data_IF_465167300724
#
_entry.id   IF_465167300724
#
_cell.length_a   1.000
_cell.length_b   1.000
_cell.length_c   1.000
_cell.angle_alpha   90.00
_cell.angle_beta   90.00
_cell.angle_gamma   90.00
#
_symmetry.space_group_name_H-M   'P 1'
#
loop_
_entity.id
_entity.type
_entity.pdbx_description
1 polymer ?
#
# COMPACT_ATOMS: atom_id res chain seq x y z
N UNK A 1 38.03 -24.41 -33.17
CA UNK A 1 37.82 -23.31 -33.01
C UNK A 1 36.72 -21.87 -33.68
N UNK A 2 36.79 -21.27 -33.25
CA UNK A 2 35.75 -19.84 -33.32
C UNK A 2 34.05 -20.80 -32.57
N UNK A 3 33.56 -20.45 -31.27
CA UNK A 3 33.06 -19.41 -30.43
C UNK A 3 32.31 -18.42 -31.10
N UNK A 4 31.29 -18.22 -29.89
CA UNK A 4 29.98 -17.55 -29.86
C UNK A 4 29.31 -16.98 -30.34
N UNK A 5 28.26 -17.46 -29.95
CA UNK A 5 27.01 -16.54 -29.67
C UNK A 5 26.50 -16.84 -28.61
N UNK A 6 26.07 -16.61 -27.50
CA UNK A 6 25.65 -16.15 -26.21
C UNK A 6 23.97 -15.42 -26.58
N UNK A 7 23.05 -16.02 -27.30
CA UNK A 7 21.65 -14.69 -27.18
C UNK A 7 21.04 -15.33 -25.56
N UNK A 8 21.79 -14.32 -25.23
CA UNK A 8 20.82 -13.99 -23.67
C UNK A 8 19.78 -14.09 -24.09
N UNK A 9 18.44 -14.86 -24.18
CA UNK A 9 17.01 -14.15 -24.26
C UNK A 9 16.52 -13.86 -23.03
N UNK A 10 16.94 -12.59 -23.02
CA UNK A 10 16.32 -11.68 -21.62
C UNK A 10 14.72 -11.80 -21.79
N UNK A 11 14.33 -13.17 -21.47
CA UNK A 11 12.59 -13.43 -21.18
C UNK A 11 12.21 -12.20 -19.56
N UNK A 12 11.66 -11.22 -20.73
CA UNK A 12 10.92 -9.97 -19.86
C UNK A 12 10.02 -11.09 -19.05
N UNK A 13 9.93 -10.66 -17.67
CA UNK A 13 8.36 -11.55 -17.07
C UNK A 13 7.21 -10.68 -17.53
N UNK A 14 6.76 -11.43 -18.49
CA UNK A 14 5.30 -11.76 -18.98
C UNK A 14 4.20 -11.56 -17.28
N UNK A 15 4.61 -10.60 -17.01
CA UNK A 15 3.66 -9.81 -15.83
C UNK A 15 2.14 -10.19 -16.33
N UNK A 16 1.41 -10.75 -17.41
CA UNK A 16 -0.15 -10.50 -17.79
C UNK A 16 -0.16 -11.78 -16.49
N UNK A 17 -0.31 -13.02 -16.47
CA UNK A 17 -0.52 -14.15 -15.98
C UNK A 17 -1.07 -13.81 -14.14
N UNK A 18 -0.66 -12.35 -13.59
CA UNK A 18 -1.35 -12.96 -12.32
C UNK A 18 -2.67 -12.22 -12.26
N UNK A 19 -3.01 -12.56 -12.07
CA UNK A 19 -4.97 -12.27 -12.19
C UNK A 19 -5.08 -12.11 -10.46
N UNK A 20 -5.76 -10.88 -10.56
CA UNK A 20 -6.55 -10.42 -9.04
C UNK A 20 -7.00 -11.73 -8.34
N UNK A 21 -6.78 -11.75 -6.73
CA UNK A 21 -7.43 -12.40 -6.14
C UNK A 21 -8.98 -12.32 -6.11
N UNK A 22 -9.85 -13.04 -6.14
CA UNK A 22 -10.96 -12.76 -6.03
C UNK A 22 -11.31 -11.98 -4.92
N UNK A 23 -13.16 -11.22 -4.95
CA UNK A 23 -13.61 -10.71 -3.81
C UNK A 23 -13.62 -11.31 -2.65
N UNK A 24 -13.90 -12.67 -2.51
CA UNK A 24 -14.02 -13.08 -1.63
C UNK A 24 -12.75 -13.21 -0.68
N UNK A 25 -11.52 -13.73 -1.20
CA UNK A 25 -10.28 -13.84 -1.30
C UNK A 25 -9.59 -12.89 -0.37
N UNK A 26 -10.06 -11.47 -1.23
CA UNK A 26 -9.56 -10.59 -0.30
C UNK A 26 -10.15 -9.84 0.65
N UNK A 27 -11.61 -10.47 0.81
CA UNK A 27 -12.28 -9.98 2.08
C UNK A 27 -11.50 -11.21 3.29
N UNK A 28 -11.56 -12.34 3.16
CA UNK A 28 -10.89 -13.47 4.07
C UNK A 28 -9.52 -12.63 4.22
N UNK A 29 -8.67 -12.61 3.55
CA UNK A 29 -7.58 -12.00 4.15
C UNK A 29 -7.30 -10.60 4.99
N UNK A 30 -8.27 -9.59 4.71
CA UNK A 30 -8.56 -8.75 5.04
C UNK A 30 -8.95 -8.54 6.84
N UNK A 31 -10.04 -9.67 6.73
CA UNK A 31 -10.42 -9.98 8.09
C UNK A 31 -9.59 -10.77 9.15
N UNK A 32 -9.20 -11.73 8.06
CA UNK A 32 -7.56 -12.61 9.19
C UNK A 32 -6.37 -11.65 9.70
N UNK A 33 -6.24 -10.46 8.82
CA UNK A 33 -5.37 -9.65 9.51
C UNK A 33 -5.79 -8.47 10.48
N UNK A 34 -7.43 -8.45 10.66
CA UNK A 34 -7.87 -7.96 11.57
C UNK A 34 -8.02 -8.84 12.80
N UNK A 35 -8.30 -9.63 12.77
CA UNK A 35 -8.03 -10.47 13.78
C UNK A 35 -7.06 -10.93 14.48
N UNK A 36 -5.68 -10.98 13.87
CA UNK A 36 -4.66 -10.86 13.67
C UNK A 36 -4.07 -9.75 14.40
N UNK A 37 -4.13 -8.83 14.30
CA UNK A 37 -3.89 -7.30 14.88
C UNK A 37 -5.05 -6.76 16.27
N UNK A 38 -6.03 -7.53 16.35
CA UNK A 38 -6.73 -7.35 17.26
C UNK A 38 -6.55 -8.40 18.83
N UNK A 39 -5.90 -9.01 18.90
CA UNK A 39 -5.65 -9.99 20.03
C UNK A 39 -5.51 -9.60 21.34
N UNK A 40 -5.18 -8.06 21.62
CA UNK A 40 -4.99 -7.43 22.99
C UNK A 40 -6.30 -7.07 23.48
N UNK A 41 -7.25 -6.73 22.67
CA UNK A 41 -8.90 -6.50 23.07
C UNK A 41 -8.59 -4.56 22.62
N UNK A 42 -8.09 -4.03 22.48
CA UNK A 42 -7.39 -2.62 22.33
C UNK A 42 -7.36 -2.30 20.51
N UNK A 43 -8.96 -2.41 20.07
CA UNK A 43 -9.09 -2.73 18.08
C UNK A 43 -9.74 -1.98 17.67
N UNK A 44 -9.41 -0.82 17.59
CA UNK A 44 -10.57 0.07 17.15
C UNK A 44 -9.53 1.18 15.86
N UNK A 45 -8.38 1.14 16.59
CA UNK A 45 -7.55 1.88 15.17
C UNK A 45 -6.73 1.40 14.11
N UNK A 46 -6.31 0.06 14.67
CA UNK A 46 -6.02 -1.01 13.82
C UNK A 46 -7.13 -1.50 12.21
N UNK A 47 -8.18 -1.51 12.85
CA UNK A 47 -9.14 -1.97 11.55
C UNK A 47 -9.89 -0.74 11.07
N UNK A 48 -9.62 0.70 11.24
CA UNK A 48 -9.88 1.62 9.98
C UNK A 48 -8.51 2.06 9.26
N UNK A 49 -7.44 1.21 9.74
CA UNK A 49 -6.38 1.50 8.78
C UNK A 49 -6.23 -0.19 8.38
N UNK A 50 -6.57 -0.98 8.32
CA UNK A 50 -6.57 -2.06 7.42
C UNK A 50 -7.91 -1.87 6.17
N UNK A 51 -9.05 -1.33 6.72
CA UNK A 51 -9.98 -0.77 5.56
C UNK A 51 -9.65 -0.01 4.46
N UNK A 52 -8.74 0.88 5.31
CA UNK A 52 -8.64 1.99 4.48
C UNK A 52 -7.07 1.27 3.29
N UNK A 53 -6.58 0.75 3.76
CA UNK A 53 -5.56 -0.13 3.07
C UNK A 53 -6.18 -1.19 1.94
N UNK A 54 -6.87 -1.94 1.96
CA UNK A 54 -7.65 -2.96 1.35
C UNK A 54 -8.03 -2.38 0.31
N UNK A 55 -8.99 -0.60 0.29
CA UNK A 55 -9.94 -0.33 0.09
C UNK A 55 -8.97 0.61 -1.20
N UNK A 56 -7.88 1.15 -0.73
CA UNK A 56 -7.05 2.07 -1.35
C UNK A 56 -6.58 0.17 -2.63
N UNK A 57 -5.87 -1.11 -1.99
CA UNK A 57 -5.31 -1.25 -3.18
C UNK A 57 -6.81 -1.99 -4.31
N UNK A 58 -8.05 -2.07 -3.93
CA UNK A 58 -9.31 -2.12 -4.60
C UNK A 58 -9.42 -1.01 -5.67
N UNK A 59 -9.06 0.19 -5.50
CA UNK A 59 -9.56 1.26 -6.43
C UNK A 59 -7.99 1.50 -7.53
N UNK A 60 -7.18 0.88 -6.81
CA UNK A 60 -5.44 0.79 -7.74
C UNK A 60 -6.13 -0.09 -8.87
N UNK A 61 -6.33 -1.44 -8.46
CA UNK A 61 -6.75 -2.48 -9.08
C UNK A 61 -7.80 -2.16 -10.52
N UNK A 62 -8.48 -1.53 -10.08
CA UNK A 62 -10.04 -1.29 -10.66
C UNK A 62 -9.29 -0.25 -11.86
N UNK A 63 -8.75 0.98 -11.36
CA UNK A 63 -8.09 1.58 -12.09
C UNK A 63 -6.89 1.49 -13.30
N UNK A 64 -6.12 0.31 -13.11
CA UNK A 64 -5.14 -0.40 -13.53
C UNK A 64 -6.34 -1.46 -14.91
N UNK A 65 -6.96 -2.12 -14.42
CA UNK A 65 -7.96 -2.91 -15.33
C UNK A 65 -8.92 -2.31 -16.15
N UNK A 66 -9.76 -0.52 -16.17
CA UNK A 66 -10.01 0.21 -16.42
C UNK A 66 -9.48 1.01 -17.62
N UNK A 67 -8.10 1.33 -17.61
CA UNK A 67 -7.03 1.97 -18.19
C UNK A 67 -6.83 2.08 -19.64
N UNK A 68 -6.96 2.96 -20.56
CA UNK A 68 -6.47 2.89 -21.72
C UNK A 68 -5.19 3.40 -21.59
N UNK A 69 -4.51 3.62 -20.89
CA UNK A 69 -2.52 3.94 -20.89
C UNK A 69 -2.57 3.08 -19.24
N UNK A 70 -2.16 1.98 -19.59
CA UNK A 70 -1.52 1.06 -18.05
C UNK A 70 -0.20 1.60 -17.49
N UNK A 71 0.44 2.82 -18.17
CA UNK A 71 1.73 3.42 -17.74
C UNK A 71 1.61 4.38 -17.24
N UNK A 72 0.64 4.92 -17.82
CA UNK A 72 1.03 6.64 -16.91
C UNK A 72 -0.13 6.53 -15.51
N UNK A 73 -1.32 5.30 -16.12
CA UNK A 73 -2.05 4.73 -14.60
C UNK A 73 -1.16 4.52 -13.30
N UNK A 74 -0.29 3.72 -14.13
CA UNK A 74 0.96 2.62 -12.98
C UNK A 74 1.66 3.98 -12.36
N UNK A 75 1.86 4.87 -12.93
CA UNK A 75 3.08 6.34 -12.56
C UNK A 75 2.70 6.75 -11.31
N UNK A 76 1.26 6.96 -11.98
CA UNK A 76 0.27 7.77 -11.41
C UNK A 76 0.06 7.69 -9.75
N UNK A 77 -0.50 5.82 -9.54
CA UNK A 77 -0.17 5.24 -8.56
C UNK A 77 0.53 5.26 -7.53
N UNK A 78 1.77 5.01 -8.56
CA UNK A 78 3.30 5.25 -7.67
C UNK A 78 3.51 6.41 -7.09
N UNK A 79 3.59 7.47 -8.07
CA UNK A 79 3.25 9.14 -7.42
C UNK A 79 2.09 8.82 -5.97
N UNK A 80 1.05 8.83 -6.23
CA UNK A 80 0.09 8.65 -5.07
C UNK A 80 0.96 7.79 -3.58
N UNK A 81 1.17 6.69 -3.81
CA UNK A 81 1.64 6.09 -2.82
C UNK A 81 3.30 6.93 -2.37
N UNK A 82 4.05 7.54 -2.98
CA UNK A 82 5.11 7.80 -2.71
C UNK A 82 4.65 9.28 -1.91
N UNK A 83 3.94 9.82 -1.98
CA UNK A 83 3.01 11.12 -1.42
C UNK A 83 2.20 10.52 -0.27
N UNK A 84 1.52 9.68 0.15
CA UNK A 84 1.12 9.03 1.32
C UNK A 84 2.49 8.39 2.53
N UNK A 85 3.23 8.16 1.47
CA UNK A 85 4.35 7.70 2.56
C UNK A 85 4.76 8.71 2.83
N UNK A 86 5.22 9.45 2.20
CA UNK A 86 5.36 11.12 2.78
C UNK A 86 4.69 11.74 3.80
N UNK A 87 3.70 11.83 4.22
CA UNK A 87 2.84 12.34 4.71
C UNK A 87 2.91 11.46 6.14
N UNK A 88 2.95 10.11 5.80
CA UNK A 88 3.12 9.07 7.03
C UNK A 88 4.28 9.76 7.73
N UNK A 89 5.52 9.85 7.28
CA UNK A 89 6.98 9.80 7.66
C UNK A 89 7.07 11.48 8.48
N UNK A 90 6.18 12.07 7.75
CA UNK A 90 6.22 13.72 8.33
C UNK A 90 5.39 13.56 9.66
N UNK A 91 3.99 13.01 9.57
CA UNK A 91 3.19 12.97 11.42
C UNK A 91 3.81 12.06 12.05
N UNK A 92 5.08 11.31 11.76
CA UNK A 92 5.42 10.76 12.88
C UNK A 92 6.77 11.40 13.18
N UNK A 93 7.01 12.64 12.48
CA UNK A 93 8.04 13.57 13.10
C UNK A 93 7.44 14.50 14.09
N UNK A 94 6.20 14.78 14.18
CA UNK A 94 5.36 16.19 14.68
C UNK A 94 4.67 15.54 16.05
N UNK A 95 4.48 14.25 15.93
CA UNK A 95 4.53 13.56 16.83
C UNK A 95 5.46 13.04 18.02
N UNK A 96 6.87 13.58 17.87
CA UNK A 96 8.07 13.58 18.78
C UNK A 96 7.80 15.14 19.20
N UNK A 97 7.39 15.86 18.48
CA UNK A 97 7.53 17.11 19.66
C UNK A 97 6.30 16.81 20.57
N UNK A 98 7.16 16.96 22.04
CA UNK A 98 6.65 17.20 23.05
C UNK A 98 6.25 18.69 23.28
N UNK A 99 4.23 18.24 23.14
CA UNK A 99 3.35 19.71 23.72
C UNK A 99 4.37 20.02 25.09
N UNK A 100 5.35 20.35 25.06
CA UNK A 100 5.64 21.99 25.98
C UNK A 100 5.03 23.00 25.85
N UNK A 101 3.23 22.80 26.30
CA UNK A 101 2.72 24.20 26.15
C UNK A 101 1.12 24.36 26.42
N UNK A 102 1.30 23.69 27.48
CA UNK A 102 -0.49 23.73 28.24
C UNK A 102 -0.39 23.88 29.29
N UNK A 103 0.60 23.97 30.48
CA UNK A 103 0.65 24.24 31.90
C UNK A 103 1.27 25.68 32.08
N UNK A 104 1.04 26.30 31.67
CA UNK A 104 0.74 28.09 33.14
C UNK A 104 -0.64 29.01 32.41
N UNK A 105 -1.97 29.31 32.82
CA UNK A 105 -2.14 30.39 33.01
C UNK A 105 -3.47 29.80 34.24
N UNK A 106 -2.69 30.39 35.53
CA UNK A 106 -3.38 30.98 36.70
C UNK A 106 -4.69 31.04 36.97
N UNK A 107 -4.98 31.01 38.25
CA UNK A 107 -4.70 31.05 39.21
C UNK A 107 -5.45 31.89 39.77
#
# INVERSE_FOLDING_TARGET
MSAEQAGSESTKPDNNDQKWPSEEDVEKLKNSIKQSLNKDGNTSQYSDYVDRAFNYMGDIHKKMESSDDPKGTADGIAKDLASKFEQWKNNQKDEEEPKEGAEQASK
#
